data_IF_016512019250
#
_entry.id   IF_016512019250
#
_cell.length_a   1.000
_cell.length_b   1.000
_cell.length_c   1.000
_cell.angle_alpha   90.00
_cell.angle_beta   90.00
_cell.angle_gamma   90.00
#
_symmetry.space_group_name_H-M   'P 1'
#
loop_
_entity.id
_entity.type
_entity.pdbx_description
1 polymer ?
#
# COMPACT_ATOMS: atom_id res chain seq x y z
N UNK A 1 13.91 -16.99 16.05
CA UNK A 1 12.59 -17.56 15.51
C UNK A 1 11.87 -17.60 14.24
N UNK A 2 11.21 -18.47 14.06
CA UNK A 2 10.47 -18.89 12.98
C UNK A 2 9.09 -17.71 12.55
N UNK A 3 8.75 -17.47 11.26
CA UNK A 3 7.62 -16.42 10.99
C UNK A 3 6.11 -16.91 11.85
N UNK A 4 5.97 -18.28 11.81
CA UNK A 4 4.91 -18.59 12.46
C UNK A 4 5.20 -18.53 14.10
N UNK A 5 6.29 -18.58 15.03
CA UNK A 5 6.46 -18.15 16.54
C UNK A 5 6.04 -16.43 16.62
N UNK A 6 6.81 -16.06 15.76
CA UNK A 6 6.73 -14.22 15.77
C UNK A 6 5.13 -13.62 15.51
N UNK A 7 4.29 -14.35 14.63
CA UNK A 7 2.85 -13.93 14.12
C UNK A 7 1.85 -14.09 15.30
N UNK A 8 2.48 -15.15 16.25
CA UNK A 8 1.67 -15.10 16.97
C UNK A 8 1.75 -14.40 18.41
N UNK A 9 2.64 -13.39 18.01
CA UNK A 9 3.10 -12.17 19.43
C UNK A 9 2.24 -10.99 19.40
N UNK A 10 1.65 -10.75 20.18
CA UNK A 10 0.42 -9.55 19.88
C UNK A 10 1.53 -8.18 19.56
N UNK A 11 2.55 -7.86 19.21
CA UNK A 11 3.17 -6.95 19.28
C UNK A 11 3.74 -7.38 17.51
N UNK A 12 3.17 -8.41 17.08
CA UNK A 12 3.88 -8.19 15.50
C UNK A 12 3.37 -7.84 14.76
N UNK A 13 0.98 -7.37 15.19
CA UNK A 13 0.36 -6.60 14.28
C UNK A 13 0.39 -5.28 14.38
N UNK A 14 0.86 -4.37 15.66
CA UNK A 14 0.81 -3.55 15.81
C UNK A 14 2.73 -2.84 14.81
N UNK A 15 3.55 -3.63 14.69
CA UNK A 15 4.84 -3.40 14.31
C UNK A 15 4.65 -3.58 12.55
N UNK A 16 3.91 -4.36 12.28
CA UNK A 16 3.17 -4.94 10.96
C UNK A 16 2.92 -3.46 10.29
N UNK A 17 1.65 -3.24 10.86
CA UNK A 17 1.45 -2.17 10.64
C UNK A 17 1.95 -0.87 10.67
N UNK A 18 2.28 -0.24 11.18
CA UNK A 18 3.68 0.07 11.37
C UNK A 18 4.43 0.72 10.08
N UNK A 19 4.37 -0.62 9.26
CA UNK A 19 5.38 -0.90 8.17
C UNK A 19 4.57 -0.86 6.99
N UNK A 20 3.21 -1.54 7.25
CA UNK A 20 2.39 -1.32 6.05
C UNK A 20 1.91 -0.16 5.55
N UNK A 21 1.07 0.18 6.19
CA UNK A 21 0.25 1.33 5.83
C UNK A 21 1.12 2.57 5.55
N UNK A 22 2.60 2.89 5.99
CA UNK A 22 2.92 4.40 5.49
C UNK A 22 3.61 3.68 3.93
N UNK A 23 4.17 2.35 3.61
CA UNK A 23 4.44 1.99 2.89
C UNK A 23 3.52 1.68 1.49
N UNK A 24 2.19 1.15 1.84
CA UNK A 24 0.85 1.62 1.23
C UNK A 24 0.82 3.12 0.92
N UNK A 25 0.70 3.90 1.52
CA UNK A 25 0.36 5.22 1.43
C UNK A 25 1.69 5.69 -0.02
N UNK A 26 2.70 5.88 0.67
CA UNK A 26 3.96 6.06 -0.53
C UNK A 26 3.55 5.36 -1.96
N UNK A 27 3.01 4.00 -2.25
CA UNK A 27 3.10 3.63 -3.60
C UNK A 27 1.86 3.90 -4.11
N UNK A 28 0.55 4.31 -3.09
CA UNK A 28 -0.35 4.80 -3.66
C UNK A 28 -0.10 6.28 -4.45
N UNK A 29 0.34 6.92 -3.58
CA UNK A 29 0.84 8.53 -3.93
C UNK A 29 1.67 8.29 -5.15
N UNK A 30 2.90 7.37 -5.45
CA UNK A 30 3.68 7.06 -6.19
C UNK A 30 2.96 7.22 -7.72
N UNK A 31 1.79 5.67 -7.33
CA UNK A 31 1.29 5.34 -8.38
C UNK A 31 0.22 6.21 -8.87
N UNK A 32 -0.54 7.45 -8.30
CA UNK A 32 -1.16 8.47 -8.47
C UNK A 32 -0.48 9.66 -9.86
N UNK A 33 0.88 9.47 -9.03
CA UNK A 33 1.60 10.75 -9.72
C UNK A 33 2.27 10.17 -10.88
N UNK A 34 2.53 9.11 -11.09
CA UNK A 34 2.76 7.94 -11.86
C UNK A 34 1.79 8.29 -13.55
N UNK A 35 0.45 8.14 -13.08
CA UNK A 35 -0.57 7.96 -13.86
C UNK A 35 -1.17 9.30 -14.19
N UNK A 36 -1.59 10.52 -13.38
CA UNK A 36 -1.87 11.89 -13.40
C UNK A 36 -1.57 12.40 -12.79
N UNK A 37 -0.11 12.99 -13.16
CA UNK A 37 0.63 13.83 -12.60
C UNK A 37 0.22 15.29 -13.05
N UNK A 38 0.13 15.22 -14.42
CA UNK A 38 -0.17 16.73 -15.18
C UNK A 38 -1.79 17.03 -14.81
N UNK A 39 -2.73 16.16 -14.32
CA UNK A 39 -3.99 16.69 -14.23
C UNK A 39 -4.26 16.76 -12.73
N UNK A 40 -3.40 15.72 -11.76
CA UNK A 40 -3.47 16.37 -10.85
C UNK A 40 -2.91 18.06 -9.85
N UNK A 41 -1.57 18.01 -10.79
CA UNK A 41 -1.25 19.53 -10.75
C UNK A 41 -1.93 20.81 -11.66
N UNK A 42 -2.71 20.27 -12.54
CA UNK A 42 -4.24 21.33 -13.33
C UNK A 42 -5.45 20.89 -12.59
N UNK A 43 -5.62 20.42 -11.28
CA UNK A 43 -6.81 20.25 -10.43
C UNK A 43 -8.09 19.83 -10.86
N UNK A 44 -7.31 18.82 -12.27
CA UNK A 44 -8.65 18.40 -13.00
C UNK A 44 -8.64 16.62 -12.35
N UNK A 45 -9.35 17.00 -10.79
CA UNK A 45 -10.28 15.67 -10.00
C UNK A 45 -11.49 14.78 -11.23
N UNK A 46 -11.69 15.38 -12.05
CA UNK A 46 -12.28 14.50 -12.99
C UNK A 46 -11.86 13.61 -13.43
N UNK A 47 -11.19 13.80 -14.40
CA UNK A 47 -10.11 13.18 -15.23
C UNK A 47 -9.42 12.06 -14.74
N UNK A 48 -8.55 12.60 -13.01
CA UNK A 48 -8.33 11.74 -12.27
C UNK A 48 -8.77 10.52 -11.57
N UNK A 49 -10.46 10.97 -11.86
CA UNK A 49 -11.17 9.87 -11.55
C UNK A 49 -11.73 8.70 -12.19
N UNK A 50 -11.60 9.25 -12.98
CA UNK A 50 -11.73 8.26 -14.80
C UNK A 50 -10.60 7.44 -14.97
N UNK A 51 -9.65 8.18 -15.26
CA UNK A 51 -8.51 7.02 -15.25
C UNK A 51 -8.22 6.41 -14.19
N UNK A 52 -7.83 6.61 -12.75
CA UNK A 52 -7.80 5.40 -11.60
C UNK A 52 -8.46 4.80 -11.27
N UNK A 53 -9.98 5.34 -10.97
CA UNK A 53 -10.80 4.77 -10.28
C UNK A 53 -12.01 4.11 -10.49
N UNK A 54 -12.63 5.06 -11.44
CA UNK A 54 -13.99 4.64 -12.08
C UNK A 54 -13.98 3.23 -13.07
N UNK A 55 -15.25 2.78 -13.21
CA UNK A 55 -15.14 1.31 -14.24
C UNK A 55 -14.92 0.21 -13.35
N UNK A 56 -14.55 0.77 -12.30
CA UNK A 56 -13.94 -0.75 -11.16
C UNK A 56 -12.14 -0.59 -11.71
N UNK A 57 -11.91 0.10 -12.04
CA UNK A 57 -10.39 0.23 -12.39
C UNK A 57 -10.10 0.41 -10.73
N UNK A 58 -9.84 1.21 -9.94
CA UNK A 58 -9.89 0.89 -8.47
C UNK A 58 -9.85 0.01 -7.74
N UNK A 59 -9.94 -1.32 -7.73
CA UNK A 59 -9.60 -2.43 -7.55
C UNK A 59 -8.63 -2.95 -8.01
N UNK A 60 -8.36 -2.86 -9.46
CA UNK A 60 -7.18 -3.21 -9.60
C UNK A 60 -6.35 -2.08 -9.16
N UNK A 61 -6.33 -1.15 -8.94
CA UNK A 61 -5.93 0.44 -8.87
C UNK A 61 -5.09 -0.06 -7.35
N UNK A 62 -5.94 -0.06 -5.97
CA UNK A 62 -5.78 -0.52 -4.61
C UNK A 62 -5.54 -2.15 -4.59
N UNK A 63 -5.86 -2.91 -5.07
CA UNK A 63 -6.16 -4.45 -5.26
C UNK A 63 -4.32 -4.74 -5.20
N UNK A 64 -3.88 -4.35 -5.94
CA UNK A 64 -1.84 -4.43 -5.84
C UNK A 64 -1.23 -4.10 -5.19
N UNK A 65 -1.61 -2.79 -4.53
CA UNK A 65 -0.90 -2.24 -3.38
C UNK A 65 -1.36 -2.43 -2.27
N UNK A 66 -2.61 -2.74 -2.35
CA UNK A 66 -2.42 -3.86 -0.75
C UNK A 66 -1.98 -5.18 -0.78
N UNK A 67 -1.89 -6.02 -1.50
CA UNK A 67 -0.87 -7.28 -1.86
C UNK A 67 0.67 -6.30 -2.07
N UNK A 68 1.03 -6.01 -1.98
CA UNK A 68 2.51 -5.68 -1.86
C UNK A 68 2.96 -5.31 -0.78
N UNK A 69 1.85 -4.39 -0.16
CA UNK A 69 2.12 -3.44 1.29
C UNK A 69 2.29 -4.68 2.06
N UNK A 70 1.14 -5.95 2.35
CA UNK A 70 0.68 -7.30 2.91
C UNK A 70 2.30 -7.86 3.11
N UNK A 71 3.01 -8.10 1.73
CA UNK A 71 3.74 -8.80 1.54
C UNK A 71 5.21 -8.47 2.45
N UNK A 72 5.53 -7.37 1.79
CA UNK A 72 6.50 -6.29 2.14
C UNK A 72 6.33 -5.78 3.72
N UNK A 73 4.93 -5.58 4.48
CA UNK A 73 4.96 -5.48 5.74
C UNK A 73 5.33 -7.09 6.48
N UNK A 74 4.83 -7.70 5.94
CA UNK A 74 5.43 -9.08 6.80
C UNK A 74 6.57 -9.43 6.97
N UNK A 75 7.53 -8.99 5.36
CA UNK A 75 8.89 -9.55 5.09
C UNK A 75 9.53 -8.73 6.66
N UNK A 76 9.40 -7.16 6.60
CA UNK A 76 10.32 -6.15 7.42
C UNK A 76 9.86 -6.46 8.62
N UNK A 77 8.59 -6.87 9.20
CA UNK A 77 8.24 -7.06 10.50
C UNK A 77 8.93 -8.09 10.33
N UNK A 78 9.03 -9.72 10.21
CA UNK A 78 9.48 -10.87 10.33
C UNK A 78 11.08 -10.38 10.59
N UNK A 79 12.04 -9.62 10.29
CA UNK A 79 13.07 -9.74 9.67
C UNK A 79 13.41 -8.66 10.79
N UNK A 80 13.12 -7.84 11.31
CA UNK A 80 13.12 -6.48 12.20
C UNK A 80 12.77 -6.94 13.82
N UNK A 81 12.19 -8.18 14.02
CA UNK A 81 10.90 -8.58 15.22
C UNK A 81 12.61 -9.67 15.11
N UNK A 82 13.28 -9.81 16.91
CA UNK A 82 14.04 -10.60 17.28
C UNK A 82 13.10 -11.92 17.63
#
# INVERSE_FOLDING_TARGET
>A
MSLLTKIQKPEFWPNFLKIALPFFIIVTLISLFMNSWREIFAGDFATVSKVNFEEGKWMSFFGIKVVISFVYGLYVTNKNMK
#
